data_IF_347389583724
#
_entry.id   IF_347389583724
#
_cell.length_a   1.000
_cell.length_b   1.000
_cell.length_c   1.000
_cell.angle_alpha   90.00
_cell.angle_beta   90.00
_cell.angle_gamma   90.00
#
_symmetry.space_group_name_H-M   'P 1'
#
loop_
_entity.id
_entity.type
_entity.pdbx_description
1 polymer ?
#
# COMPACT_ATOMS: atom_id res chain seq x y z
N UNK A 1 8.70 -11.39 23.49
CA UNK A 1 9.07 -10.09 22.84
C UNK A 1 7.28 -9.41 22.53
N UNK A 2 7.82 -8.49 22.51
CA UNK A 2 6.47 -7.86 21.62
C UNK A 2 6.57 -7.86 20.21
N UNK A 3 4.93 -8.60 19.52
CA UNK A 3 4.93 -8.16 18.24
C UNK A 3 5.81 -7.23 17.48
N UNK A 4 6.27 -7.40 15.99
CA UNK A 4 6.64 -6.53 14.98
C UNK A 4 5.73 -6.23 14.33
N UNK A 5 5.40 -5.29 14.04
CA UNK A 5 5.23 -4.79 12.23
C UNK A 5 6.23 -3.92 11.94
N UNK A 6 6.48 -4.01 10.24
CA UNK A 6 7.17 -3.37 9.31
C UNK A 6 6.27 -2.68 8.61
N UNK A 7 6.17 -0.94 8.29
CA UNK A 7 5.36 -0.64 7.00
C UNK A 7 6.31 0.66 6.58
N UNK A 8 6.02 0.65 5.11
CA UNK A 8 6.65 1.49 4.20
C UNK A 8 5.56 2.28 4.06
N UNK A 9 6.08 3.85 3.13
CA UNK A 9 4.94 4.56 3.52
C UNK A 9 4.20 5.11 4.72
N UNK A 10 4.91 5.21 5.35
CA UNK A 10 4.49 5.73 6.94
C UNK A 10 4.47 7.22 7.27
N UNK A 11 4.70 7.64 6.33
CA UNK A 11 4.79 9.64 7.09
C UNK A 11 3.58 9.85 6.62
N UNK A 12 2.65 9.68 6.26
CA UNK A 12 1.16 9.91 6.31
C UNK A 12 0.14 8.88 5.67
N UNK A 13 -0.83 9.64 6.04
CA UNK A 13 -2.13 9.07 5.48
C UNK A 13 -2.43 7.79 5.76
N UNK A 14 -2.29 6.39 5.06
CA UNK A 14 -2.70 5.16 5.36
C UNK A 14 -1.45 4.15 6.32
N UNK A 15 -0.36 4.98 6.04
CA UNK A 15 0.83 4.05 6.24
C UNK A 15 0.70 4.69 7.97
N UNK A 16 0.52 5.80 8.09
CA UNK A 16 0.29 6.53 9.49
C UNK A 16 -0.62 5.67 10.21
N UNK A 17 -2.04 5.89 9.48
CA UNK A 17 -3.08 4.74 9.97
C UNK A 17 -2.76 3.63 10.95
N UNK A 18 -2.46 2.93 10.00
CA UNK A 18 -1.98 1.80 10.08
C UNK A 18 -0.98 1.52 11.50
N UNK A 19 -0.24 2.97 11.21
CA UNK A 19 1.35 2.41 12.42
C UNK A 19 0.33 2.37 13.68
N UNK A 20 -0.47 3.52 14.01
CA UNK A 20 -0.98 4.15 14.81
C UNK A 20 -2.10 2.77 15.61
N UNK A 21 -2.30 2.03 14.48
CA UNK A 21 -3.55 0.69 15.24
C UNK A 21 -2.73 -0.40 15.30
N UNK A 22 -1.26 -0.62 14.81
CA UNK A 22 -1.12 -2.08 15.61
C UNK A 22 0.22 -1.02 17.18
N UNK A 23 0.16 -0.01 16.70
CA UNK A 23 1.16 0.67 18.20
C UNK A 23 -0.20 0.63 19.36
N UNK A 24 -1.34 0.38 18.97
CA UNK A 24 -2.34 0.43 20.48
C UNK A 24 -2.67 -1.20 20.49
N UNK A 25 -2.36 -1.71 19.78
CA UNK A 25 -2.98 -3.25 19.75
C UNK A 25 -1.61 -4.48 20.32
N UNK A 26 -0.62 -2.98 20.60
CA UNK A 26 0.66 -3.59 21.78
C UNK A 26 2.10 -3.97 20.49
N UNK A 27 2.14 -3.89 19.26
CA UNK A 27 2.96 -4.01 18.41
C UNK A 27 4.29 -3.17 18.49
N UNK A 28 5.73 -3.67 18.38
CA UNK A 28 6.55 -3.02 18.15
C UNK A 28 6.62 -2.44 16.75
N UNK A 29 7.11 -1.02 16.33
CA UNK A 29 7.16 -0.57 14.86
C UNK A 29 8.31 -0.48 14.22
N UNK A 30 7.94 -1.01 12.75
CA UNK A 30 9.20 -0.88 11.90
C UNK A 30 8.66 0.27 10.90
N UNK A 31 9.30 1.49 11.32
CA UNK A 31 8.64 2.97 10.15
C UNK A 31 9.77 3.18 9.28
N UNK A 32 9.29 3.02 7.91
CA UNK A 32 9.80 3.41 6.55
C UNK A 32 9.51 4.17 5.88
N UNK A 33 9.96 5.68 5.57
CA UNK A 33 10.01 6.47 4.41
C UNK A 33 10.87 7.71 3.84
N UNK A 34 10.86 8.17 3.38
CA UNK A 34 12.14 9.13 2.72
C UNK A 34 11.77 10.38 4.17
N UNK A 35 11.25 11.01 3.69
CA UNK A 35 10.74 11.94 5.27
C UNK A 35 10.81 11.27 6.30
N UNK A 36 11.96 10.70 7.10
CA UNK A 36 11.39 10.48 8.53
C UNK A 36 11.37 11.46 9.38
N UNK A 37 11.55 12.68 9.44
CA UNK A 37 11.24 13.72 10.23
C UNK A 37 9.46 13.63 10.59
N UNK A 38 9.22 13.71 9.13
CA UNK A 38 7.51 13.81 9.41
C UNK A 38 6.84 12.12 10.38
N UNK A 39 7.68 11.16 10.01
CA UNK A 39 7.41 10.13 11.13
C UNK A 39 7.75 10.63 13.32
N UNK A 40 8.95 10.98 12.79
CA UNK A 40 9.25 11.23 14.23
C UNK A 40 8.22 12.30 15.13
N UNK A 41 8.10 13.08 14.19
CA UNK A 41 7.42 14.33 14.96
C UNK A 41 5.85 14.03 14.87
N UNK A 42 5.36 12.89 14.07
CA UNK A 42 3.78 12.22 14.51
C UNK A 42 4.38 11.31 15.64
N UNK A 43 5.17 10.60 15.83
CA UNK A 43 5.43 9.87 16.91
C UNK A 43 5.59 10.69 18.54
N UNK A 44 6.61 11.78 18.10
CA UNK A 44 5.86 12.53 19.41
C UNK A 44 4.46 13.27 19.56
N UNK A 45 4.06 13.74 18.80
CA UNK A 45 2.55 14.29 18.94
C UNK A 45 2.02 13.44 19.45
N UNK A 46 1.60 12.18 19.29
CA UNK A 46 0.94 10.71 19.57
C UNK A 46 1.43 10.31 21.06
N UNK A 47 2.51 10.48 21.50
CA UNK A 47 3.40 10.34 22.69
C UNK A 47 3.58 8.64 22.30
N UNK A 48 4.12 8.07 21.08
CA UNK A 48 4.51 6.95 21.39
C UNK A 48 6.10 6.91 22.14
N UNK A 49 6.24 5.91 22.76
CA UNK A 49 7.28 5.35 23.88
C UNK A 49 8.37 5.18 22.60
N UNK A 50 9.45 5.70 23.00
CA UNK A 50 10.78 5.48 21.82
C UNK A 50 11.39 4.18 21.62
N UNK A 51 11.28 3.35 22.91
CA UNK A 51 11.67 1.84 22.86
C UNK A 51 10.72 0.91 21.83
N UNK A 52 9.31 1.73 21.96
CA UNK A 52 8.06 0.62 20.69
C UNK A 52 8.70 0.94 19.33
N UNK A 53 9.50 1.83 18.84
CA UNK A 53 9.37 2.28 17.19
C UNK A 53 10.85 2.48 17.35
N UNK A 54 11.06 2.12 15.66
CA UNK A 54 12.22 2.71 14.92
C UNK A 54 11.95 3.29 13.78
N UNK A 55 12.78 3.97 12.95
CA UNK A 55 12.35 4.34 11.68
C UNK A 55 13.50 4.25 10.84
N UNK A 56 13.04 3.83 9.62
CA UNK A 56 14.48 3.40 8.75
C UNK A 56 13.75 4.99 7.37
N UNK A 57 15.20 5.34 6.96
CA UNK A 57 15.10 5.84 5.57
C UNK A 57 15.07 5.08 4.86
N UNK A 58 14.55 5.23 3.43
CA UNK A 58 14.52 4.50 2.13
C UNK A 58 13.80 5.58 1.39
N UNK A 59 14.29 5.50 0.06
CA UNK A 59 13.24 5.65 -1.16
C UNK A 59 12.88 3.96 -1.87
N UNK A 60 11.67 3.56 -1.32
CA UNK A 60 11.48 2.33 -1.89
C UNK A 60 11.52 2.13 -3.64
N UNK A 61 10.98 3.36 -4.23
CA UNK A 61 11.88 2.86 -5.39
C UNK A 61 13.11 2.26 -6.23
N UNK A 62 13.73 3.09 -4.94
CA UNK A 62 15.55 2.51 -5.10
C UNK A 62 15.46 1.18 -4.73
N UNK A 63 15.65 -0.26 -5.24
CA UNK A 63 15.22 -1.66 -4.77
C UNK A 63 16.53 -1.49 -3.54
N UNK A 64 17.95 -0.96 -3.49
CA UNK A 64 19.12 -1.36 -2.58
C UNK A 64 18.61 -0.76 -1.45
N UNK A 65 18.39 0.67 -1.74
CA UNK A 65 17.43 1.37 -0.02
C UNK A 65 16.59 0.97 0.28
N UNK A 66 15.86 -0.02 0.05
CA UNK A 66 14.92 -0.77 0.95
C UNK A 66 15.18 -2.10 0.96
N UNK A 67 16.07 -2.70 0.35
CA UNK A 67 16.49 -3.57 0.88
C UNK A 67 17.41 -3.65 1.89
N UNK A 68 18.33 -2.40 2.11
CA UNK A 68 19.33 -1.89 3.07
C UNK A 68 18.37 -1.71 4.53
N UNK A 69 17.36 -1.35 4.29
CA UNK A 69 16.19 -0.99 5.15
C UNK A 69 15.74 -1.89 5.74
N UNK A 70 15.48 -2.91 5.13
CA UNK A 70 14.71 -4.11 5.68
C UNK A 70 15.88 -5.19 6.37
N UNK A 71 16.90 -5.25 5.75
CA UNK A 71 18.34 -5.44 6.66
C UNK A 71 18.85 -5.17 7.94
N UNK A 72 18.25 -3.73 8.11
CA UNK A 72 18.61 -2.96 9.30
C UNK A 72 17.29 -3.39 10.29
N UNK A 73 16.93 -3.65 9.85
CA UNK A 73 15.15 -3.89 10.98
C UNK A 73 15.50 -5.31 11.14
N UNK A 74 15.71 -6.27 9.95
CA UNK A 74 16.27 -7.69 10.96
C UNK A 74 17.52 -7.47 11.73
N UNK A 75 18.33 -6.64 11.24
CA UNK A 75 19.17 -6.34 12.66
C UNK A 75 18.79 -5.98 14.22
N UNK A 76 18.23 -4.91 14.01
CA UNK A 76 17.61 -4.42 15.06
C UNK A 76 16.81 -4.75 15.96
N UNK A 77 15.66 -5.09 15.33
CA UNK A 77 14.36 -5.58 16.05
C UNK A 77 13.53 -6.85 15.72
N UNK A 78 14.78 -7.61 14.62
CA UNK A 78 14.26 -9.09 14.48
C UNK A 78 13.05 -9.37 13.59
N UNK A 79 12.91 -10.58 13.21
CA UNK A 79 11.92 -10.61 11.71
C UNK A 79 10.64 -9.97 12.41
N UNK A 80 10.05 -9.55 11.37
CA UNK A 80 8.49 -8.96 11.80
C UNK A 80 7.34 -10.11 11.89
N UNK A 81 6.50 -9.70 12.78
CA UNK A 81 5.33 -10.81 12.64
C UNK A 81 4.41 -10.14 11.35
N UNK A 82 4.27 -8.95 10.61
CA UNK A 82 3.89 -8.41 9.93
C UNK A 82 4.59 -7.40 8.87
N UNK A 83 4.55 -7.39 7.70
CA UNK A 83 5.18 -6.83 6.66
C UNK A 83 4.12 -5.93 6.01
N UNK A 84 3.77 -4.73 5.60
CA UNK A 84 2.95 -3.82 5.29
C UNK A 84 3.54 -3.02 3.67
N UNK A 85 3.62 -3.66 2.83
CA UNK A 85 3.83 -2.75 1.83
C UNK A 85 3.04 -1.53 0.95
N UNK A 86 2.86 -0.54 1.72
CA UNK A 86 1.95 0.33 1.84
C UNK A 86 2.36 1.59 0.53
N UNK A 87 3.85 1.91 0.87
CA UNK A 87 3.97 3.12 -0.08
C UNK A 87 3.51 2.94 -1.67
N UNK A 88 3.19 4.35 -2.16
CA UNK A 88 2.61 4.09 -3.43
C UNK A 88 2.45 5.57 -4.03
N UNK A 89 2.59 5.51 -5.05
CA UNK A 89 2.08 6.94 -6.04
C UNK A 89 1.09 7.13 -6.85
N UNK A 90 0.06 8.09 -6.88
CA UNK A 90 -0.84 8.29 -8.26
C UNK A 90 -1.10 9.47 -8.46
N UNK A 91 -0.24 9.75 -10.04
CA UNK A 91 0.06 10.35 -11.05
C UNK A 91 -0.55 10.65 -12.01
N UNK A 92 -1.47 11.57 -12.34
CA UNK A 92 -2.27 11.25 -13.74
C UNK A 92 -1.57 11.32 -14.58
N UNK A 93 -1.88 10.51 -15.95
CA UNK A 93 -1.22 10.48 -17.15
C UNK A 93 -1.87 10.82 -18.75
N UNK A 94 -0.99 10.90 -19.39
CA UNK A 94 -1.55 10.74 -21.47
C UNK A 94 -0.26 10.40 -21.49
N UNK A 95 -0.68 9.53 -22.31
CA UNK A 95 0.22 8.49 -23.06
C UNK A 95 0.49 9.35 -24.30
N UNK A 96 0.13 10.16 -24.95
CA UNK A 96 0.03 10.42 -25.86
C UNK A 96 1.17 11.78 -26.02
N UNK A 97 1.61 11.97 -24.66
CA UNK A 97 2.96 13.03 -24.08
C UNK A 97 3.90 11.99 -23.43
N UNK A 98 5.11 12.44 -24.00
CA UNK A 98 6.37 11.33 -23.94
C UNK A 98 6.50 11.30 -22.63
N UNK A 99 6.64 12.28 -21.95
CA UNK A 99 7.40 12.63 -20.51
C UNK A 99 6.45 12.35 -19.53
N UNK A 100 4.95 11.87 -19.95
CA UNK A 100 4.36 11.23 -19.24
C UNK A 100 4.51 9.55 -19.01
N UNK A 101 5.52 8.99 -19.82
CA UNK A 101 5.78 7.59 -19.37
C UNK A 101 6.72 7.33 -18.47
N UNK A 102 7.60 8.78 -18.14
CA UNK A 102 8.25 8.38 -16.92
C UNK A 102 8.03 8.62 -15.54
N UNK A 103 6.43 9.25 -15.70
CA UNK A 103 5.34 8.97 -14.72
C UNK A 103 4.85 7.36 -14.89
N UNK A 104 4.78 6.47 -15.65
CA UNK A 104 4.64 5.13 -15.37
C UNK A 104 5.71 4.32 -15.24
N UNK A 105 7.00 4.74 -15.29
CA UNK A 105 8.62 4.05 -14.91
C UNK A 105 7.84 4.06 -13.44
N UNK A 106 8.30 5.36 -12.95
CA UNK A 106 8.30 5.37 -11.66
C UNK A 106 7.00 4.93 -11.18
N UNK A 107 5.49 5.19 -11.46
CA UNK A 107 4.75 4.39 -10.90
C UNK A 107 4.77 3.24 -10.52
N UNK A 108 5.27 2.11 -11.52
CA UNK A 108 5.63 0.99 -11.54
C UNK A 108 7.00 0.43 -10.10
N UNK A 109 7.95 1.25 -10.59
CA UNK A 109 9.30 1.36 -9.64
C UNK A 109 8.19 1.49 -8.31
N UNK A 110 7.96 2.48 -7.79
CA UNK A 110 7.12 2.93 -6.29
C UNK A 110 6.38 1.36 -6.26
N UNK A 111 5.10 1.48 -6.90
CA UNK A 111 4.17 0.65 -6.45
C UNK A 111 4.55 -1.13 -6.73
N UNK A 112 4.87 -1.40 -7.08
CA UNK A 112 5.33 -2.96 -7.53
C UNK A 112 6.82 -3.33 -7.06
N UNK A 113 7.79 -2.31 -7.73
CA UNK A 113 9.17 -3.37 -7.41
C UNK A 113 9.37 -2.55 -6.20
N UNK A 114 9.27 -1.48 -5.14
CA UNK A 114 9.62 -1.49 -4.60
C UNK A 114 8.33 -2.36 -2.98
N UNK A 115 7.60 -2.48 -3.63
CA UNK A 115 6.42 -3.33 -2.89
C UNK A 115 6.94 -4.95 -2.70
N UNK A 116 7.77 -5.74 -4.03
CA UNK A 116 8.49 -6.74 -3.83
C UNK A 116 9.64 -6.63 -3.23
N UNK A 117 10.61 -5.72 -3.08
CA UNK A 117 11.69 -5.31 -2.39
C UNK A 117 11.16 -5.59 -0.86
N UNK A 118 10.00 -4.44 -0.44
CA UNK A 118 9.97 -4.40 0.78
C UNK A 118 9.70 -6.28 1.33
N UNK A 119 9.23 -6.81 0.97
CA UNK A 119 9.06 -8.20 1.05
C UNK A 119 10.39 -9.29 1.19
N UNK A 120 11.15 -8.77 0.17
CA UNK A 120 12.48 -10.05 0.10
C UNK A 120 12.99 -10.48 1.29
N UNK A 121 13.88 -9.33 1.94
CA UNK A 121 14.29 -9.87 2.56
C UNK A 121 13.71 -10.30 4.49
N UNK A 122 12.56 -10.60 4.09
CA UNK A 122 11.83 -11.01 5.55
C UNK A 122 11.20 -12.76 5.04
N UNK A 123 11.17 -12.99 3.76
CA UNK A 123 10.56 -14.14 3.31
C UNK A 123 11.20 -15.33 3.88
N UNK A 124 12.62 -15.46 3.64
CA UNK A 124 13.26 -16.30 4.20
C UNK A 124 13.35 -16.94 5.58
N UNK A 125 13.53 -15.77 6.38
CA UNK A 125 13.48 -15.41 8.09
C UNK A 125 12.26 -15.96 8.47
N UNK A 126 10.64 -15.46 8.07
CA UNK A 126 9.53 -15.72 8.03
C UNK A 126 9.20 -17.07 8.25
N UNK A 127 9.73 -17.76 6.91
CA UNK A 127 9.84 -19.14 6.54
C UNK A 127 10.40 -19.90 7.49
N UNK A 128 11.59 -20.00 7.69
CA UNK A 128 12.45 -20.76 8.99
C UNK A 128 11.76 -20.52 9.80
N UNK A 129 10.85 -19.06 10.35
CA UNK A 129 10.23 -19.11 11.62
C UNK A 129 8.67 -19.89 11.75
N UNK A 130 8.42 -20.18 10.62
CA UNK A 130 7.02 -20.90 10.35
C UNK A 130 5.76 -20.03 10.23
N UNK A 131 6.03 -18.80 10.21
CA UNK A 131 5.12 -17.68 10.59
C UNK A 131 5.25 -16.39 10.27
N UNK A 132 4.26 -15.78 9.64
CA UNK A 132 4.06 -14.05 9.47
C UNK A 132 3.29 -13.68 8.05
N UNK A 133 3.51 -12.84 8.14
CA UNK A 133 2.20 -11.87 7.37
C UNK A 133 2.73 -11.20 6.15
N UNK A 134 2.34 -11.03 4.84
CA UNK A 134 3.21 -9.97 4.04
C UNK A 134 1.99 -9.42 3.50
N UNK A 135 1.18 -8.05 3.79
CA UNK A 135 0.50 -7.52 3.21
C UNK A 135 0.74 -6.52 1.88
N UNK A 136 0.23 -6.76 0.88
CA UNK A 136 0.31 -5.66 -0.24
C UNK A 136 -0.88 -4.92 -0.26
N UNK A 137 -0.89 -3.46 -0.07
CA UNK A 137 -1.91 -2.29 -0.13
C UNK A 137 -2.07 -2.19 -1.63
N UNK A 138 -3.41 -2.60 -2.84
CA UNK A 138 -3.69 -2.61 -3.53
C UNK A 138 -4.66 -1.22 -4.01
N UNK A 139 -5.49 -1.35 -4.70
CA UNK A 139 -7.03 -0.30 -4.78
C UNK A 139 -8.48 -0.86 -5.27
N UNK A 140 -8.96 -0.46 -5.20
CA UNK A 140 -10.35 -0.86 -6.30
C UNK A 140 -9.85 -0.05 -7.43
N UNK A 141 -8.92 0.57 -7.57
CA UNK A 141 -8.27 1.14 -9.11
C UNK A 141 -7.73 0.01 -10.03
N UNK A 142 -7.57 -1.33 -9.02
CA UNK A 142 -6.69 -2.34 -9.81
C UNK A 142 -8.00 -3.58 -10.10
N UNK A 143 -9.14 -3.31 -10.27
CA UNK A 143 -10.29 -4.18 -10.53
C UNK A 143 -10.29 -3.98 -12.21
N UNK A 144 -10.17 -2.53 -12.29
CA UNK A 144 -11.04 -1.85 -13.70
C UNK A 144 -9.73 -0.70 -14.03
N UNK A 145 -9.39 -0.11 -15.41
CA UNK A 145 -9.05 0.77 -15.53
C UNK A 145 -10.16 2.11 -15.63
N UNK A 146 -9.37 3.03 -15.39
CA UNK A 146 -10.26 4.88 -15.55
C UNK A 146 -9.27 5.38 -16.62
N UNK A 147 -10.14 6.28 -17.14
CA UNK A 147 -9.54 7.11 -18.18
C UNK A 147 -8.28 8.38 -17.20
N UNK A 148 -7.42 8.71 -17.39
CA UNK A 148 -6.33 9.03 -16.68
C UNK A 148 -5.44 8.80 -15.71
N UNK A 149 -5.58 7.65 -15.82
CA UNK A 149 -4.91 7.02 -14.17
C UNK A 149 -4.54 5.66 -14.77
N UNK A 150 -4.12 5.41 -15.72
CA UNK A 150 -3.28 4.51 -16.61
C UNK A 150 -1.85 3.63 -15.98
N UNK A 151 -0.86 4.25 -15.88
CA UNK A 151 0.14 3.88 -14.86
C UNK A 151 -0.58 3.36 -13.00
N UNK A 152 -1.53 4.11 -13.01
CA UNK A 152 -1.91 3.89 -11.48
C UNK A 152 -2.69 2.83 -11.48
N UNK A 153 -3.84 2.24 -12.14
CA UNK A 153 -4.35 1.53 -12.35
C UNK A 153 -3.72 -0.12 -12.66
N UNK A 154 -3.34 0.39 -13.57
CA UNK A 154 -2.43 -0.91 -14.00
C UNK A 154 -1.60 -1.07 -12.72
N UNK A 155 -0.72 -0.18 -12.16
CA UNK A 155 0.42 -0.41 -11.27
C UNK A 155 -0.68 -1.54 -9.87
N UNK A 156 -2.07 -0.85 -9.54
CA UNK A 156 -2.65 -1.67 -8.60
C UNK A 156 -3.00 -3.39 -8.98
N UNK A 157 -3.41 -3.30 -10.27
CA UNK A 157 -3.69 -4.63 -10.99
C UNK A 157 -2.22 -5.66 -10.69
N UNK A 158 -1.31 -4.97 -11.36
CA UNK A 158 0.02 -5.87 -11.00
C UNK A 158 0.34 -5.73 -9.05
N UNK A 159 0.19 -5.17 -8.01
CA UNK A 159 -0.11 -6.06 -6.60
C UNK A 159 -0.94 -6.48 -6.44
N UNK A 160 -2.33 -6.50 -7.36
CA UNK A 160 -3.45 -7.57 -6.59
C UNK A 160 -2.66 -9.32 -7.14
N UNK A 161 -2.09 -8.98 -8.63
CA UNK A 161 -1.50 -9.88 -9.45
C UNK A 161 -0.58 -11.14 -8.80
N UNK A 162 0.62 -9.99 -8.35
CA UNK A 162 1.62 -10.56 -7.63
C UNK A 162 1.15 -11.01 -6.29
N UNK A 163 0.61 -10.72 -5.40
CA UNK A 163 0.19 -10.97 -4.53
C UNK A 163 -0.63 -11.81 -4.35
N UNK A 164 -1.54 -12.73 -5.47
CA UNK A 164 -2.08 -13.46 -5.61
C UNK A 164 -1.02 -14.52 -5.94
N UNK A 165 0.05 -14.88 -6.24
CA UNK A 165 0.96 -15.62 -7.13
C UNK A 165 1.69 -15.83 -6.03
N UNK A 166 2.29 -15.14 -5.26
CA UNK A 166 3.31 -14.65 -4.46
C UNK A 166 2.47 -15.95 -2.88
N UNK A 167 0.87 -15.45 -2.64
CA UNK A 167 0.57 -16.11 -1.50
C UNK A 167 0.45 -17.76 -2.34
N UNK A 168 0.28 -18.13 -3.67
CA UNK A 168 0.32 -19.67 -4.18
C UNK A 168 1.79 -20.12 -3.90
N UNK A 169 3.09 -19.38 -3.85
CA UNK A 169 4.11 -19.50 -3.79
C UNK A 169 4.47 -20.02 -2.20
N UNK A 170 4.02 -19.07 -0.97
CA UNK A 170 4.37 -19.23 0.30
C UNK A 170 3.33 -19.66 0.82
N UNK A 171 2.21 -20.98 0.33
CA UNK A 171 1.75 -21.63 0.78
C UNK A 171 1.70 -22.73 1.73
N UNK A 172 2.71 -23.21 1.24
CA UNK A 172 3.50 -24.01 2.35
C UNK A 172 4.61 -23.68 3.78
N UNK A 173 4.87 -22.23 3.36
CA UNK A 173 6.22 -21.80 4.27
C UNK A 173 5.69 -20.93 5.81
N UNK A 174 4.29 -21.39 6.20
CA UNK A 174 3.82 -20.70 6.73
C UNK A 174 3.06 -19.54 7.20
N UNK A 175 3.58 -18.58 5.74
CA UNK A 175 3.80 -16.69 5.64
C UNK A 175 2.24 -17.26 4.95
N UNK A 176 1.34 -16.14 5.62
CA UNK A 176 0.58 -15.58 5.25
C UNK A 176 0.34 -14.57 4.08
N UNK A 177 -0.02 -14.45 3.11
CA UNK A 177 -0.19 -13.52 1.97
C UNK A 177 -1.41 -12.60 1.61
N UNK A 178 -1.71 -11.04 1.63
CA UNK A 178 -2.80 -10.53 2.22
C UNK A 178 -2.80 -9.14 1.31
N UNK A 179 -3.49 -9.31 0.35
CA UNK A 179 -4.20 -7.97 -0.64
C UNK A 179 -5.51 -7.34 0.07
N UNK A 180 -4.78 -6.08 0.73
CA UNK A 180 -5.92 -4.99 0.64
C UNK A 180 -6.10 -3.94 -0.03
N UNK A 181 -7.40 -4.13 -0.78
CA UNK A 181 -8.00 -2.98 -1.65
C UNK A 181 -8.40 -1.79 -1.05
N UNK A 182 -7.90 -0.24 -0.42
CA UNK A 182 -8.79 0.77 -0.40
C UNK A 182 -9.64 0.95 -1.32
N UNK A 183 -10.63 1.82 -1.08
CA UNK A 183 -11.38 2.48 -2.12
C UNK A 183 -11.30 3.85 -2.07
N UNK A 184 -11.77 5.06 -1.49
CA UNK A 184 -11.64 6.30 -1.80
C UNK A 184 -11.24 6.16 0.29
N UNK A 185 -10.07 6.81 0.10
CA UNK A 185 -9.76 7.00 1.80
C UNK A 185 -9.07 8.69 2.07
N UNK A 186 -9.62 9.20 2.59
CA UNK A 186 -9.29 10.52 3.53
C UNK A 186 -7.78 10.56 3.42
N UNK A 187 -6.73 10.99 2.85
CA UNK A 187 -5.12 11.17 2.74
C UNK A 187 -4.70 12.10 1.88
N UNK A 188 -3.45 12.67 2.28
CA UNK A 188 -3.10 13.78 1.14
C UNK A 188 -3.21 13.39 0.20
N UNK A 189 -3.32 11.83 -0.40
CA UNK A 189 -2.87 11.26 -2.12
C UNK A 189 -4.27 11.88 -2.35
N UNK A 190 -5.80 11.51 -1.76
CA UNK A 190 -6.95 11.53 -1.78
C UNK A 190 -7.58 12.82 -2.21
N UNK A 191 -6.94 14.10 -1.40
CA UNK A 191 -7.36 15.56 -1.04
C UNK A 191 -7.55 16.16 -2.34
N UNK A 192 -6.04 15.86 -3.35
CA UNK A 192 -6.05 16.53 -4.52
C UNK A 192 -6.84 16.00 -5.50
N UNK A 193 -7.76 15.38 -5.08
CA UNK A 193 -8.82 15.21 -6.46
C UNK A 193 -10.08 15.75 -6.54
N UNK A 194 -10.57 16.33 -7.68
CA UNK A 194 -11.20 16.51 -8.17
C UNK A 194 -12.56 16.35 -8.38
N UNK A 195 -12.78 14.95 -8.65
CA UNK A 195 -13.90 14.48 -8.62
C UNK A 195 -14.58 14.00 -7.58
N UNK A 196 -15.91 13.39 -7.42
CA UNK A 196 -16.72 12.81 -6.45
C UNK A 196 -16.07 11.70 -6.03
N UNK A 197 -16.17 11.12 -4.60
CA UNK A 197 -15.29 9.96 -4.09
C UNK A 197 -16.71 9.34 -3.43
N UNK A 198 -17.37 8.19 -3.85
CA UNK A 198 -18.25 7.66 -3.03
C UNK A 198 -17.64 7.10 -1.85
N UNK A 199 -18.23 6.66 -0.92
CA UNK A 199 -17.90 6.16 0.06
C UNK A 199 -16.42 5.91 0.92
N UNK A 200 -16.27 7.38 1.19
CA UNK A 200 -15.02 8.15 1.65
C UNK A 200 -15.03 7.87 2.91
N UNK A 201 -13.54 7.29 3.14
CA UNK A 201 -13.89 7.11 4.49
C UNK A 201 -12.59 7.51 4.97
N UNK A 202 -12.32 7.71 6.54
CA UNK A 202 -11.49 8.50 7.40
C UNK A 202 -10.16 7.31 7.39
N UNK A 203 -8.74 7.57 7.17
CA UNK A 203 -7.68 7.22 7.21
C UNK A 203 -7.66 5.78 8.42
N UNK A 204 -8.37 6.31 9.95
CA UNK A 204 -7.92 5.66 11.13
C UNK A 204 -9.32 4.43 11.16
N UNK A 205 -10.64 4.36 10.37
CA UNK A 205 -11.48 3.69 10.64
C UNK A 205 -11.30 2.58 9.26
N UNK A 206 -10.57 3.22 7.74
CA UNK A 206 -9.73 1.87 7.25
C UNK A 206 -8.39 1.30 8.25
N UNK A 207 -7.88 1.53 8.48
CA UNK A 207 -7.01 0.92 9.26
C UNK A 207 -7.24 0.04 10.48
N UNK A 208 -8.39 0.53 11.06
CA UNK A 208 -9.47 -0.53 12.12
C UNK A 208 -9.30 -1.86 11.48
N UNK A 209 -10.46 -1.33 10.49
CA UNK A 209 -10.38 -3.00 9.79
C UNK A 209 -9.79 -3.92 8.55
N UNK A 210 -8.18 -2.98 8.19
CA UNK A 210 -7.62 -3.90 7.71
C UNK A 210 -6.65 -4.42 8.68
N UNK A 211 -6.73 -3.89 9.81
CA UNK A 211 -5.96 -4.84 10.90
C UNK A 211 -6.82 -5.95 11.19
N UNK A 212 -8.01 -6.02 11.86
CA UNK A 212 -8.86 -6.58 11.84
C UNK A 212 -9.19 -7.91 10.79
N UNK A 213 -8.62 -7.79 9.21
CA UNK A 213 -8.79 -8.60 8.46
C UNK A 213 -7.70 -9.23 8.27
N UNK A 214 -6.12 -8.33 8.38
CA UNK A 214 -5.23 -9.24 8.46
C UNK A 214 -5.15 -9.62 9.68
N UNK A 215 -5.31 -9.48 10.55
CA UNK A 215 -5.44 -10.66 12.06
C UNK A 215 -6.00 -11.81 11.65
N UNK A 216 -7.33 -11.85 10.98
CA UNK A 216 -8.00 -12.86 10.60
C UNK A 216 -7.91 -13.74 9.52
N UNK A 217 -6.29 -13.24 8.94
CA UNK A 217 -5.85 -14.45 8.12
C UNK A 217 -6.86 -14.06 6.46
N UNK A 218 -7.39 -12.86 6.71
CA UNK A 218 -7.93 -12.88 5.16
C UNK A 218 -6.82 -12.49 4.01
N UNK A 219 -7.29 -13.23 2.75
CA UNK A 219 -6.07 -13.58 1.69
C UNK A 219 -6.63 -12.53 0.54
N UNK A 220 -7.78 -12.01 0.66
CA UNK A 220 -8.01 -10.81 -0.14
C UNK A 220 -9.24 -10.40 0.40
N UNK A 221 -8.90 -8.43 0.67
CA UNK A 221 -10.13 -7.73 0.87
C UNK A 221 -10.09 -6.60 0.70
N UNK A 222 -11.48 -5.86 0.24
CA UNK A 222 -11.80 -4.32 -0.10
C UNK A 222 -12.53 -3.76 1.00
N UNK A 223 -11.88 -2.57 1.23
CA UNK A 223 -12.20 -2.06 2.36
C UNK A 223 -12.56 -0.47 1.89
N UNK A 224 -14.00 0.23 1.83
CA UNK A 224 -15.23 -0.31 2.34
C UNK A 224 -15.57 -1.35 1.17
N UNK A 225 -16.44 -2.40 1.98
CA UNK A 225 -16.80 -3.67 1.10
C UNK A 225 -17.62 -3.30 0.15
N UNK A 226 -18.39 -1.98 0.14
CA UNK A 226 -19.26 -1.62 -0.99
C UNK A 226 -18.32 -1.35 -2.37
N UNK A 227 -17.28 -0.77 -2.31
CA UNK A 227 -16.63 -0.48 -3.28
C UNK A 227 -16.18 -1.68 -3.91
N UNK A 228 -16.29 -2.69 -3.04
CA UNK A 228 -16.02 -4.12 -3.81
C UNK A 228 -17.02 -4.51 -4.56
N UNK A 229 -18.27 -3.94 -4.77
CA UNK A 229 -19.32 -4.42 -5.14
C UNK A 229 -19.36 -3.38 -6.54
N UNK A 230 -19.41 -1.94 -6.54
CA UNK A 230 -18.71 -1.06 -7.53
C UNK A 230 -18.29 -1.50 -8.25
N UNK A 231 -16.94 -1.85 -7.29
CA UNK A 231 -15.76 -2.35 -8.56
C UNK A 231 -16.09 -3.77 -9.41
N UNK A 232 -16.83 -4.65 -8.70
CA UNK A 232 -17.03 -6.07 -9.72
C UNK A 232 -18.34 -5.48 -11.06
N UNK A 233 -19.55 -4.36 -9.96
CA UNK A 233 -20.42 -4.49 -11.23
C UNK A 233 -19.52 -3.53 -12.13
N UNK A 234 -18.81 -2.89 -11.89
CA UNK A 234 -17.62 -1.88 -13.10
C UNK A 234 -16.77 -3.10 -14.43
N UNK A 235 -16.61 -4.21 -13.64
CA UNK A 235 -15.87 -5.38 -14.33
C UNK A 235 -16.93 -5.38 -15.21
N UNK A 236 -17.99 -5.98 -14.92
CA UNK A 236 -18.78 -6.22 -15.62
C UNK A 236 -19.86 -6.02 -16.87
N UNK A 237 -19.21 -4.49 -16.50
CA UNK A 237 -20.22 -3.71 -17.58
C UNK A 237 -19.09 -3.83 -19.45
N UNK A 238 -19.90 -4.15 -20.57
CA UNK A 238 -19.40 -4.15 -21.33
C UNK A 238 -18.75 -2.86 -21.99
N UNK A 239 -17.70 -2.86 -22.81
CA UNK A 239 -16.60 -1.87 -22.68
C UNK A 239 -17.28 -0.71 -23.04
N UNK A 240 -18.67 -0.58 -24.16
CA UNK A 240 -19.25 0.39 -24.51
C UNK A 240 -20.11 1.17 -23.84
N UNK A 241 -20.67 0.45 -22.56
CA UNK A 241 -21.26 1.19 -21.38
C UNK A 241 -20.35 1.48 -20.94
N UNK A 242 -20.02 1.16 -20.14
CA UNK A 242 -18.17 1.54 -19.07
C UNK A 242 -17.92 2.75 -19.76
N UNK A 243 -17.15 2.75 -21.01
CA UNK A 243 -16.90 4.55 -21.55
C UNK A 243 -17.79 5.06 -21.40
N UNK A 244 -19.10 4.73 -22.02
CA UNK A 244 -20.33 5.89 -21.83
C UNK A 244 -20.48 6.74 -20.19
N UNK A 245 -20.26 5.34 -19.18
CA UNK A 245 -20.58 5.89 -17.87
C UNK A 245 -19.39 6.85 -17.47
N UNK A 246 -18.17 6.74 -17.69
CA UNK A 246 -17.31 7.24 -17.75
C UNK A 246 -16.46 8.41 -18.58
N UNK A 247 -17.45 8.94 -19.71
CA UNK A 247 -17.10 10.15 -20.34
C UNK A 247 -17.27 10.85 -19.65
N UNK A 248 -16.56 12.16 -19.92
CA UNK A 248 -17.06 13.54 -19.21
C UNK A 248 -16.45 13.94 -18.18
N UNK A 249 -15.93 12.69 -17.18
CA UNK A 249 -14.91 12.55 -15.82
C UNK A 249 -14.04 13.23 -15.83
N UNK A 250 -13.94 13.95 -14.99
CA UNK A 250 -12.69 15.37 -14.78
C UNK A 250 -11.58 13.65 -14.52
N UNK A 251 -10.22 14.21 -15.49
CA UNK A 251 -8.88 13.20 -15.08
C UNK A 251 -8.31 13.22 -14.04
N UNK A 252 -7.28 12.61 -13.45
CA UNK A 252 -6.40 13.00 -12.47
C UNK A 252 -5.52 14.07 -12.89
N UNK A 253 -5.08 14.86 -12.01
CA UNK A 253 -4.43 16.02 -12.23
C UNK A 253 -2.60 15.30 -12.85
N UNK A 254 -1.94 15.48 -13.26
CA UNK A 254 -0.75 15.48 -13.93
C UNK A 254 0.00 16.49 -13.29
N UNK A 255 1.30 15.98 -12.95
CA UNK A 255 1.96 16.80 -12.59
C UNK A 255 2.53 17.75 -13.44
N UNK A 256 2.31 18.79 -13.93
CA UNK A 256 2.83 20.14 -14.47
C UNK A 256 4.00 20.33 -14.61
N UNK A 257 4.82 19.74 -15.19
CA UNK A 257 6.49 20.13 -15.66
C UNK A 257 7.15 18.99 -14.72
N UNK A 258 7.04 18.04 -15.21
CA UNK A 258 8.82 16.86 -15.47
C UNK A 258 8.79 16.48 -17.03
#
# INVERSE_FOLDING_TARGET
MSQLVFITGASSGIGQALAWRYYQAGFSLALVARRTEEIEAWARLRGLDLARYQVYSADVAEVDNIVNATQQCLQRQGVPDVVIANAGISIGMDTAIRNDLDVMTRTFAVNNVGLAASFHAFIDPMAQRGSGALVGIGSVAGIRGLPGHGAYCASKAAVISYCESLRGELRHSGIRVCTICPGYIDTPLTQKNRYRMPFLMQADDFANRAYKAIAAGASYRVIPWQMGWVAKGLRLLPNWLFDKVLSGRPRKRRVDGV
#
